data_IF_232458172162
#
_entry.id   IF_232458172162
#
_cell.length_a   1.000
_cell.length_b   1.000
_cell.length_c   1.000
_cell.angle_alpha   90.00
_cell.angle_beta   90.00
_cell.angle_gamma   90.00
#
_symmetry.space_group_name_H-M   'P 1'
#
loop_
_entity.id
_entity.type
_entity.pdbx_description
1 polymer ?
#
# COMPACT_ATOMS: atom_id res chain seq x y z
N UNK A 1 -19.23 4.85 16.53
CA UNK A 1 -19.33 3.80 15.75
C UNK A 1 -18.60 3.54 14.41
N UNK A 2 -17.58 2.16 13.72
CA UNK A 2 -17.20 2.31 12.91
C UNK A 2 -17.54 2.57 11.53
N UNK A 3 -18.86 2.34 11.42
CA UNK A 3 -19.55 2.53 10.49
C UNK A 3 -20.11 4.36 10.02
N UNK A 4 -19.79 4.79 10.99
CA UNK A 4 -20.02 6.31 11.01
C UNK A 4 -18.67 7.02 10.74
N UNK A 5 -17.43 6.32 10.20
CA UNK A 5 -16.26 6.39 9.82
C UNK A 5 -15.67 6.93 8.53
N UNK A 6 -15.48 7.75 7.56
CA UNK A 6 -15.09 8.09 6.62
C UNK A 6 -13.39 8.25 6.25
N UNK A 7 -13.41 7.13 5.63
CA UNK A 7 -11.68 7.01 5.19
C UNK A 7 -10.92 7.34 4.00
N UNK A 8 -9.98 8.39 3.74
CA UNK A 8 -9.33 8.30 2.40
C UNK A 8 -7.75 7.85 2.54
N UNK A 9 -7.95 7.26 1.54
CA UNK A 9 -6.32 6.62 1.44
C UNK A 9 -5.37 7.31 0.28
N UNK A 10 -4.77 8.29 0.37
CA UNK A 10 -4.38 9.66 -0.40
C UNK A 10 -3.39 9.21 -0.99
N UNK A 11 -2.72 9.89 -2.18
CA UNK A 11 -1.85 9.31 -2.99
C UNK A 11 -0.76 8.91 -2.40
N UNK A 12 0.15 7.83 -3.01
CA UNK A 12 1.20 7.06 -2.81
C UNK A 12 1.42 6.18 -3.89
N UNK A 13 3.04 5.86 -3.85
CA UNK A 13 3.80 5.35 -4.92
C UNK A 13 2.72 4.03 -5.30
N UNK A 14 2.67 3.67 -6.74
CA UNK A 14 1.88 2.66 -7.10
C UNK A 14 2.90 1.07 -6.99
N UNK A 15 2.37 0.15 -7.13
CA UNK A 15 2.72 -1.00 -6.85
C UNK A 15 4.13 -1.33 -8.19
N UNK A 16 3.86 -0.68 -9.33
CA UNK A 16 4.36 -0.83 -10.25
C UNK A 16 5.95 -0.03 -10.30
N UNK A 17 5.93 1.03 -9.36
CA UNK A 17 7.17 1.61 -9.40
C UNK A 17 7.89 1.48 -7.40
N UNK A 18 7.10 0.82 -6.66
CA UNK A 18 7.50 0.13 -5.77
C UNK A 18 8.29 -1.09 -5.41
N UNK A 19 9.41 -1.32 -5.77
CA UNK A 19 10.20 -2.49 -6.01
C UNK A 19 10.81 -2.83 -4.14
N UNK A 20 10.67 -3.96 -3.71
CA UNK A 20 11.47 -4.35 -2.58
C UNK A 20 11.72 -5.95 -2.59
N UNK A 21 13.28 -5.37 -2.04
CA UNK A 21 13.65 -6.69 -1.85
C UNK A 21 12.41 -7.91 -0.92
N UNK A 22 13.12 -9.42 -1.34
CA UNK A 22 12.43 -10.31 -0.04
C UNK A 22 12.59 -9.97 1.33
N UNK A 23 13.48 -9.84 1.37
CA UNK A 23 13.85 -9.97 3.52
C UNK A 23 12.84 -8.73 3.91
N UNK A 24 12.50 -7.60 3.19
CA UNK A 24 11.72 -5.90 3.26
C UNK A 24 10.29 -6.67 3.23
N UNK A 25 9.54 -7.90 2.06
CA UNK A 25 8.66 -8.05 1.86
C UNK A 25 8.23 -9.15 2.94
N UNK A 26 9.13 -10.11 3.24
CA UNK A 26 8.89 -11.23 4.41
C UNK A 26 8.54 -10.25 5.58
N UNK A 27 9.18 -9.58 6.06
CA UNK A 27 8.81 -8.75 7.28
C UNK A 27 8.23 -7.96 7.77
N UNK A 28 7.72 -6.98 6.19
CA UNK A 28 6.76 -6.45 6.16
C UNK A 28 4.96 -7.69 6.29
N UNK A 29 5.05 -9.12 5.96
CA UNK A 29 3.73 -9.81 6.45
C UNK A 29 4.23 -10.60 7.49
N UNK A 30 5.31 -10.50 8.35
CA UNK A 30 5.39 -11.37 9.55
C UNK A 30 4.72 -10.16 10.25
N UNK A 31 5.18 -8.46 10.05
CA UNK A 31 4.27 -7.71 10.91
C UNK A 31 2.59 -7.54 10.68
N UNK A 32 2.16 -7.54 9.70
CA UNK A 32 0.94 -7.62 9.34
C UNK A 32 0.05 -9.03 9.82
N UNK A 33 0.94 -9.80 9.83
CA UNK A 33 0.83 -11.26 10.69
C UNK A 33 0.29 -11.17 12.35
N UNK A 34 1.57 -10.78 12.71
CA UNK A 34 1.31 -10.70 14.20
C UNK A 34 0.40 -9.67 14.93
N UNK A 35 -0.15 -8.91 14.18
CA UNK A 35 -0.78 -7.74 14.75
C UNK A 35 -2.44 -8.15 14.55
N UNK A 36 -2.64 -9.94 14.65
CA UNK A 36 -4.11 -10.59 14.32
C UNK A 36 -5.02 -9.55 13.23
N UNK A 37 -4.11 -9.41 12.45
CA UNK A 37 -4.88 -8.80 11.03
C UNK A 37 -5.20 -9.47 10.26
N UNK A 38 -6.25 -11.02 10.52
CA UNK A 38 -6.37 -11.52 10.23
C UNK A 38 -7.26 -11.50 8.81
N UNK A 39 -5.98 -11.09 7.86
CA UNK A 39 -5.94 -11.83 6.82
C UNK A 39 -6.80 -13.06 6.80
N UNK A 40 -7.93 -13.22 6.43
CA UNK A 40 -8.40 -14.74 6.20
C UNK A 40 -7.07 -15.11 4.82
N UNK A 41 -6.50 -15.22 5.32
CA UNK A 41 -5.61 -15.60 4.08
C UNK A 41 -6.16 -17.09 3.35
N UNK A 42 -7.28 -17.33 3.17
CA UNK A 42 -8.16 -18.50 2.78
C UNK A 42 -8.27 -18.88 1.37
N UNK A 43 -8.07 -17.10 0.33
CA UNK A 43 -7.51 -17.35 -1.10
C UNK A 43 -6.76 -16.80 -1.15
N UNK A 44 -5.57 -16.92 -1.34
CA UNK A 44 -4.49 -16.84 -2.10
C UNK A 44 -3.18 -15.66 -1.55
N UNK A 45 -1.76 -15.62 -1.15
CA UNK A 45 -1.17 -14.83 -1.89
C UNK A 45 -1.22 -13.49 -2.57
N UNK A 46 -2.12 -13.86 -3.39
CA UNK A 46 -2.43 -12.69 -4.27
C UNK A 46 -3.58 -11.46 -4.43
N UNK A 47 -3.92 -11.60 -2.59
CA UNK A 47 -4.68 -10.54 -2.20
C UNK A 47 -3.66 -9.25 -1.16
N UNK A 48 -2.40 -9.89 -1.38
CA UNK A 48 -1.64 -8.67 -0.85
C UNK A 48 -0.69 -8.17 -1.98
N UNK A 49 -1.09 -8.02 -3.15
CA UNK A 49 -0.62 -7.83 -4.28
C UNK A 49 0.74 -8.15 -4.36
N UNK A 50 1.09 -9.61 -4.90
CA UNK A 50 2.10 -10.14 -5.12
C UNK A 50 1.92 -10.48 -6.95
N UNK A 51 2.79 -9.62 -7.81
CA UNK A 51 2.91 -9.86 -8.79
C UNK A 51 4.10 -10.62 -8.74
N UNK A 52 4.74 -12.05 -9.01
CA UNK A 52 5.31 -12.90 -9.23
C UNK A 52 5.31 -12.55 -11.06
N UNK A 53 5.80 -11.20 -11.21
CA UNK A 53 6.00 -11.39 -12.60
C UNK A 53 7.66 -11.52 -12.64
N UNK A 54 7.09 -12.77 -13.52
CA UNK A 54 8.56 -13.91 -14.02
C UNK A 54 9.74 -13.09 -14.86
N UNK A 55 9.25 -11.51 -14.91
CA UNK A 55 10.36 -10.72 -15.80
C UNK A 55 11.34 -10.24 -15.06
N UNK A 56 11.33 -10.30 -13.46
CA UNK A 56 11.91 -9.76 -12.78
C UNK A 56 13.28 -11.15 -11.29
N UNK A 57 13.32 -12.33 -12.49
CA UNK A 57 14.02 -13.27 -11.89
C UNK A 57 15.41 -12.93 -11.16
N UNK A 58 16.14 -12.16 -11.97
CA UNK A 58 17.40 -11.62 -11.82
C UNK A 58 17.82 -10.64 -10.89
N UNK A 59 16.43 -10.03 -10.16
CA UNK A 59 17.23 -9.04 -9.41
C UNK A 59 16.62 -9.30 -7.75
N UNK A 60 15.94 -10.24 -7.67
CA UNK A 60 14.96 -11.17 -6.32
C UNK A 60 14.49 -9.52 -5.75
N UNK A 61 13.86 -8.41 -6.77
CA UNK A 61 12.46 -7.54 -6.17
C UNK A 61 11.65 -7.63 -6.58
N UNK A 62 10.74 -7.75 -5.55
CA UNK A 62 8.92 -8.07 -5.91
C UNK A 62 7.97 -6.66 -5.81
N UNK A 63 7.07 -6.30 -6.30
CA UNK A 63 5.89 -5.25 -6.22
C UNK A 63 5.33 -5.44 -5.08
N UNK A 64 4.96 -4.16 -4.15
CA UNK A 64 4.27 -3.97 -2.77
C UNK A 64 3.17 -3.04 -3.15
N UNK A 65 2.04 -3.49 -2.71
CA UNK A 65 1.22 -2.22 -2.88
C UNK A 65 0.83 -1.51 -1.56
N UNK A 66 0.87 -0.31 -1.28
CA UNK A 66 1.00 -0.12 -0.11
C UNK A 66 -0.50 0.57 0.02
N UNK A 67 -1.02 1.22 -0.84
CA UNK A 67 -2.68 1.41 -0.85
C UNK A 67 -3.68 -0.02 -0.86
N UNK A 68 -3.44 -0.61 -1.33
CA UNK A 68 -4.35 -1.86 -1.27
C UNK A 68 -3.97 -2.89 0.14
N UNK A 69 -3.10 -2.51 1.11
CA UNK A 69 -2.41 -2.97 1.76
C UNK A 69 -2.96 -2.41 2.89
N UNK A 70 -3.11 -1.13 2.95
CA UNK A 70 -3.83 -0.22 4.13
C UNK A 70 -5.08 -0.49 4.22
N UNK A 71 -6.01 -0.60 2.10
CA UNK A 71 -7.66 -0.69 2.07
C UNK A 71 -8.08 -2.30 3.07
N UNK A 72 -6.83 -3.43 2.66
CA UNK A 72 -7.21 -4.20 3.69
C UNK A 72 -7.31 -4.53 4.77
N UNK A 73 -6.18 -3.46 5.59
CA UNK A 73 -6.42 -3.28 6.94
C UNK A 73 -7.67 -2.66 7.63
N UNK A 74 -8.26 -1.85 7.04
CA UNK A 74 -9.23 -1.00 7.28
C UNK A 74 -10.54 -2.16 7.01
N UNK A 75 -10.91 -2.80 6.02
CA UNK A 75 -11.93 -3.87 5.98
C UNK A 75 -11.57 -5.13 7.45
N UNK A 76 -10.29 -5.20 7.78
CA UNK A 76 -9.99 -5.80 8.82
C UNK A 76 -10.58 -5.56 9.85
N UNK A 77 -10.62 -3.97 9.80
CA UNK A 77 -10.93 -3.33 11.15
C UNK A 77 -12.43 -3.15 11.44
N UNK A 78 -13.54 -3.70 10.32
CA UNK A 78 -14.46 -3.98 10.04
C UNK A 78 -15.28 -1.96 9.48
N UNK A 79 -14.59 -1.40 8.85
CA UNK A 79 -14.88 -0.39 7.97
C UNK A 79 -15.47 -0.76 6.75
N UNK A 80 -16.49 -0.09 6.50
CA UNK A 80 -17.09 -0.69 5.41
C UNK A 80 -16.69 -0.10 4.02
N UNK A 81 -16.42 -0.85 3.22
CA UNK A 81 -15.94 -0.53 1.52
C UNK A 81 -16.57 0.68 1.09
N UNK A 82 -17.65 0.86 1.46
CA UNK A 82 -18.32 2.11 0.57
C UNK A 82 -17.98 3.37 1.39
N UNK A 83 -17.39 3.11 2.55
CA UNK A 83 -17.15 4.25 3.29
C UNK A 83 -15.36 4.57 3.44
N UNK A 84 -14.68 4.18 2.60
CA UNK A 84 -13.15 4.13 2.10
C UNK A 84 -12.97 4.28 0.93
N UNK A 85 -12.52 5.88 0.56
CA UNK A 85 -12.12 6.29 -0.59
C UNK A 85 -10.59 6.00 -0.80
N UNK A 86 -9.84 5.45 -2.18
CA UNK A 86 -8.47 5.60 -2.89
C UNK A 86 -8.31 5.98 -3.49
N UNK A 87 -7.85 7.12 -3.76
CA UNK A 87 -6.34 7.96 -4.07
C UNK A 87 -5.95 6.57 -5.54
N UNK A 88 -6.32 7.31 -6.95
CA UNK A 88 -5.28 6.34 -7.75
C UNK A 88 -4.41 6.84 -8.37
N UNK A 89 -3.87 8.11 -7.53
CA UNK A 89 -2.71 9.23 -7.85
C UNK A 89 -1.19 8.49 -7.39
N UNK A 90 -0.20 8.35 -8.21
CA UNK A 90 1.02 7.81 -8.01
C UNK A 90 2.37 8.68 -7.45
N UNK A 91 2.20 9.03 -6.52
CA UNK A 91 3.54 9.94 -5.93
C UNK A 91 4.57 9.99 -6.88
N UNK A 92 5.41 8.62 -7.14
CA UNK A 92 6.61 8.58 -8.37
C UNK A 92 5.85 8.80 -9.66
N UNK A 93 5.03 8.68 -10.25
CA UNK A 93 4.66 9.08 -11.64
C UNK A 93 4.71 10.92 -11.80
N UNK A 94 3.43 11.10 -11.01
CA UNK A 94 3.58 12.19 -11.25
C UNK A 94 4.14 13.36 -10.19
N UNK A 95 5.29 13.74 -11.08
CA UNK A 95 6.74 14.46 -10.46
C UNK A 95 6.28 15.62 -10.70
N UNK A 96 5.36 16.65 -11.47
CA UNK A 96 5.10 17.75 -10.88
C UNK A 96 4.16 18.22 -10.19
N UNK A 97 3.54 17.52 -9.21
CA UNK A 97 2.17 17.45 -8.36
C UNK A 97 2.86 17.01 -6.88
N UNK A 98 3.95 15.65 -6.88
CA UNK A 98 4.43 15.01 -6.04
C UNK A 98 5.76 15.16 -5.48
N UNK A 99 6.22 15.03 -4.75
CA UNK A 99 7.62 15.03 -4.31
C UNK A 99 7.67 13.27 -4.19
N UNK A 100 9.06 12.96 -4.51
CA UNK A 100 9.21 10.87 -4.31
C UNK A 100 10.62 10.66 -4.26
N UNK A 101 10.71 10.05 -2.93
CA UNK A 101 12.18 9.58 -2.44
C UNK A 101 12.86 9.08 -3.43
N UNK A 102 12.25 7.97 -3.33
CA UNK A 102 12.41 6.62 -4.62
C UNK A 102 12.67 7.31 -5.97
N UNK A 103 12.49 8.26 -6.62
CA UNK A 103 12.76 9.11 -7.84
C UNK A 103 13.62 9.89 -7.42
N UNK A 104 14.06 10.53 -6.85
CA UNK A 104 15.12 11.72 -7.05
C UNK A 104 15.57 11.44 -5.84
N UNK A 105 15.15 11.25 -4.65
CA UNK A 105 16.53 11.51 -3.32
C UNK A 105 16.16 12.61 -2.66
N UNK A 106 14.76 13.34 -2.80
CA UNK A 106 14.52 14.56 -2.48
C UNK A 106 14.16 14.70 -0.75
N UNK A 107 14.79 15.27 -0.11
CA UNK A 107 14.27 15.44 1.40
C UNK A 107 12.69 16.06 1.45
N UNK A 108 12.04 16.98 0.48
CA UNK A 108 10.87 17.31 0.26
C UNK A 108 9.83 16.21 0.39
N UNK A 109 9.05 16.61 1.16
CA UNK A 109 7.41 15.82 1.32
C UNK A 109 6.42 16.20 1.12
N UNK A 110 5.15 15.60 1.10
CA UNK A 110 3.98 16.45 0.31
C UNK A 110 2.95 16.64 1.84
N UNK A 111 2.28 18.04 2.01
CA UNK A 111 1.66 18.17 2.86
C UNK A 111 0.31 17.03 3.11
N UNK A 112 -0.75 16.93 4.24
CA UNK A 112 -1.56 16.07 4.33
C UNK A 112 -2.96 17.03 5.34
N UNK A 113 -3.63 17.99 4.94
CA UNK A 113 -4.81 18.42 5.90
C UNK A 113 -5.93 17.29 6.05
N UNK A 114 -6.34 17.62 7.21
CA UNK A 114 -7.84 17.32 7.53
C UNK A 114 -8.13 18.06 7.83
N UNK A 115 -9.59 18.24 7.86
CA UNK A 115 -10.67 19.17 8.51
C UNK A 115 -11.95 18.26 9.08
N UNK A 116 -12.35 18.46 10.43
CA UNK A 116 -13.36 18.23 10.33
C UNK A 116 -14.62 18.80 11.06
#
# INVERSE_FOLDING_TARGET
SRDDLLVAIGPAISKENYLVDKITLKEFYRKAENKNITVKLTKTKKDFCFNDSNHFREQNLNQLDLKRSAYRQLLNENIPHTNIDISNLCTYKFNNEFYSWRRSKTISRQWNLICS
#
